data_IF_826285711641
#
_entry.id   IF_826285711641
#
_cell.length_a   1.000
_cell.length_b   1.000
_cell.length_c   1.000
_cell.angle_alpha   90.00
_cell.angle_beta   90.00
_cell.angle_gamma   90.00
#
_symmetry.space_group_name_H-M   'P 1'
#
loop_
_entity.id
_entity.type
_entity.pdbx_description
1 polymer ?
#
# COMPACT_ATOMS: atom_id res chain seq x y z
N UNK A 1 7.51 13.34 -30.05
CA UNK A 1 7.19 12.37 -29.54
C UNK A 1 7.04 12.76 -27.83
N UNK A 2 5.80 12.84 -27.74
CA UNK A 2 5.47 12.66 -25.92
C UNK A 2 4.89 11.97 -25.18
N UNK A 3 5.53 11.06 -24.61
CA UNK A 3 5.27 10.35 -23.74
C UNK A 3 3.95 10.50 -22.68
N UNK A 4 3.48 9.69 -22.46
CA UNK A 4 2.23 9.78 -21.61
C UNK A 4 1.97 8.24 -20.86
N UNK A 5 1.49 8.61 -19.61
CA UNK A 5 0.97 7.32 -18.72
C UNK A 5 0.01 6.16 -19.47
N UNK A 6 0.08 5.35 -19.39
CA UNK A 6 -1.07 3.94 -19.70
C UNK A 6 -1.68 3.30 -18.22
N UNK A 7 -2.94 3.23 -18.35
CA UNK A 7 -3.29 2.63 -17.43
C UNK A 7 -3.10 1.36 -16.86
N UNK A 8 -3.01 1.14 -15.90
CA UNK A 8 -2.86 0.07 -14.95
C UNK A 8 -3.74 -0.68 -14.19
N UNK A 9 -4.10 -2.06 -14.06
CA UNK A 9 -4.77 -2.72 -13.32
C UNK A 9 -4.27 -2.74 -11.96
N UNK A 10 -5.69 -2.37 -11.06
CA UNK A 10 -5.17 -2.20 -9.41
C UNK A 10 -4.59 -3.49 -8.90
N UNK A 11 -4.92 -4.69 -9.28
CA UNK A 11 -4.22 -5.82 -8.89
C UNK A 11 -2.78 -5.91 -9.10
N UNK A 12 -2.14 -5.28 -10.27
CA UNK A 12 -0.47 -5.56 -10.86
C UNK A 12 -0.13 -4.19 -9.98
N UNK A 13 -0.57 -3.53 -8.68
CA UNK A 13 0.18 -2.59 -7.97
C UNK A 13 0.20 -3.15 -6.44
N UNK A 14 1.33 -2.40 -5.54
CA UNK A 14 1.34 -3.23 -4.50
C UNK A 14 2.14 -1.80 -3.54
N UNK A 15 1.54 -1.47 -2.46
CA UNK A 15 2.36 -0.71 -1.69
C UNK A 15 3.63 -1.22 -1.15
N UNK A 16 4.36 -0.27 -1.38
CA UNK A 16 5.63 -0.04 -0.56
C UNK A 16 5.90 0.23 0.73
N UNK A 17 6.07 -0.82 1.41
CA UNK A 17 6.08 -0.56 3.00
C UNK A 17 7.64 0.03 3.36
N UNK A 18 7.37 1.21 3.60
CA UNK A 18 8.90 2.30 3.90
C UNK A 18 9.39 1.94 5.27
N UNK A 19 9.40 0.99 5.53
CA UNK A 19 10.48 0.21 6.38
C UNK A 19 11.41 -1.14 5.56
N UNK A 20 10.43 -1.61 5.35
CA UNK A 20 11.20 -2.47 4.58
C UNK A 20 11.52 -2.65 2.91
N UNK A 21 11.02 -1.52 2.56
CA UNK A 21 10.92 -0.84 0.73
C UNK A 21 10.65 -2.26 -0.03
N UNK A 22 9.51 -2.91 0.56
CA UNK A 22 9.23 -4.40 -0.74
C UNK A 22 7.99 -3.85 -0.49
N UNK A 23 7.43 -4.69 -1.44
CA UNK A 23 5.92 -5.07 -1.81
C UNK A 23 4.90 -5.63 -0.44
N UNK A 24 4.14 -4.80 0.03
CA UNK A 24 3.62 -5.27 1.23
C UNK A 24 1.83 -5.27 1.05
N UNK A 25 1.18 -5.93 1.47
CA UNK A 25 -0.46 -6.29 1.57
C UNK A 25 -1.00 -5.78 2.61
N UNK A 26 -1.68 -4.99 2.12
CA UNK A 26 -2.70 -3.70 3.23
C UNK A 26 -4.13 -4.85 4.19
N UNK A 27 -3.76 -4.22 5.21
CA UNK A 27 -4.88 -4.93 6.14
C UNK A 27 -5.96 -3.75 6.72
N UNK A 28 -6.62 -3.63 7.21
CA UNK A 28 -8.06 -2.59 7.65
C UNK A 28 -8.04 -3.02 9.76
N UNK A 29 -6.95 -2.18 10.27
CA UNK A 29 -7.28 -2.36 11.63
C UNK A 29 -8.32 -0.50 11.86
N UNK A 30 -8.55 -1.33 13.11
CA UNK A 30 -9.10 -0.10 14.32
C UNK A 30 -8.29 0.29 15.23
N UNK A 31 -7.31 1.79 15.16
CA UNK A 31 -6.93 2.40 16.15
C UNK A 31 -7.08 3.60 16.13
N UNK A 32 -8.19 3.78 17.60
CA UNK A 32 -8.54 5.34 18.05
C UNK A 32 -9.78 5.48 17.41
N UNK A 33 -10.16 4.64 17.09
CA UNK A 33 -11.53 4.89 16.56
C UNK A 33 -11.61 4.88 15.01
N UNK A 34 -10.61 5.36 14.77
CA UNK A 34 -10.25 5.61 12.84
C UNK A 34 -9.94 3.95 12.17
N UNK A 35 -10.53 3.56 11.30
CA UNK A 35 -10.10 2.69 9.91
C UNK A 35 -8.97 3.06 9.22
N UNK A 36 -7.82 2.32 10.13
CA UNK A 36 -6.30 2.66 9.32
C UNK A 36 -5.89 1.44 8.54
N UNK A 37 -5.13 2.21 7.82
CA UNK A 37 -4.38 0.65 6.73
C UNK A 37 -3.23 0.21 7.10
N UNK A 38 -3.12 -1.07 7.52
CA UNK A 38 -1.32 -1.52 8.25
C UNK A 38 -0.98 -2.14 7.43
N UNK A 39 0.37 -2.38 6.81
CA UNK A 39 1.43 -3.45 6.53
C UNK A 39 1.33 -4.71 6.94
N UNK A 40 0.73 -5.86 6.18
CA UNK A 40 0.61 -6.95 7.20
C UNK A 40 2.17 -7.79 7.40
N UNK A 41 2.80 -6.52 6.94
CA UNK A 41 4.62 -7.33 7.05
C UNK A 41 5.50 -6.17 8.30
N UNK A 42 4.96 -5.55 8.57
CA UNK A 42 5.47 -4.47 9.64
C UNK A 42 4.67 -4.40 10.54
N UNK A 43 3.50 -4.52 10.40
CA UNK A 43 1.93 -3.96 11.20
C UNK A 43 1.89 -2.29 11.81
N UNK A 44 3.13 -1.51 10.45
CA UNK A 44 3.01 -0.81 10.82
C UNK A 44 1.70 0.13 10.06
N UNK A 45 1.41 1.45 10.62
CA UNK A 45 0.09 2.32 9.51
C UNK A 45 0.86 2.42 8.38
N UNK A 46 0.07 2.26 7.26
CA UNK A 46 0.25 2.78 6.32
C UNK A 46 -0.81 4.23 5.69
#
# INVERSE_FOLDING_TARGET
IVKKEAPIHISNLSLIDSKSSEATRVGFEVRDGKKVRFSKKSNEVI
#
